data_IF_437574078478
#
_entry.id   IF_437574078478
#
_cell.length_a   1.000
_cell.length_b   1.000
_cell.length_c   1.000
_cell.angle_alpha   90.00
_cell.angle_beta   90.00
_cell.angle_gamma   90.00
#
_symmetry.space_group_name_H-M   'P 1'
#
loop_
_entity.id
_entity.type
_entity.pdbx_description
1 polymer ?
#
# COMPACT_ATOMS: atom_id res chain seq x y z
N UNK A 1 16.96 1.30 30.43
CA UNK A 1 16.25 0.70 29.35
C UNK A 1 15.09 1.96 28.37
N UNK A 2 16.15 2.09 26.99
CA UNK A 2 15.07 3.53 26.40
C UNK A 2 13.67 2.94 26.52
N UNK A 3 12.84 3.63 26.50
CA UNK A 3 11.29 3.54 26.22
C UNK A 3 11.48 3.13 24.81
N UNK A 4 10.39 2.33 24.25
CA UNK A 4 10.21 1.94 22.63
C UNK A 4 8.99 3.22 22.37
N UNK A 5 9.22 4.03 23.28
CA UNK A 5 8.18 5.66 22.20
C UNK A 5 8.62 5.92 21.24
N UNK A 6 8.29 5.87 19.93
CA UNK A 6 8.04 6.53 18.90
C UNK A 6 8.57 7.76 19.35
N UNK A 7 9.28 8.11 18.80
CA UNK A 7 9.99 9.87 18.25
C UNK A 7 9.41 10.74 17.70
N UNK A 8 8.84 9.74 16.94
CA UNK A 8 7.39 10.55 16.09
C UNK A 8 6.25 9.95 15.70
N UNK A 9 4.84 10.04 15.26
CA UNK A 9 4.15 9.79 14.92
C UNK A 9 2.98 10.46 13.98
N UNK A 10 2.53 9.95 12.60
CA UNK A 10 1.98 10.90 11.95
C UNK A 10 0.39 11.36 12.53
N UNK A 11 0.04 12.49 12.32
CA UNK A 11 -1.25 12.82 12.23
C UNK A 11 -2.59 11.72 11.50
N UNK A 12 -3.69 11.82 12.14
CA UNK A 12 -4.65 11.23 11.18
C UNK A 12 -4.94 12.14 9.80
N UNK A 13 -5.15 12.82 10.11
CA UNK A 13 -4.94 13.74 8.47
C UNK A 13 -3.79 13.67 7.38
N UNK A 14 -2.93 13.21 7.88
CA UNK A 14 -1.55 12.81 7.49
C UNK A 14 -1.50 11.71 6.50
N UNK A 15 -1.99 10.92 7.57
CA UNK A 15 -2.12 9.41 7.56
C UNK A 15 -3.27 9.35 6.02
N UNK A 16 -4.58 10.14 5.97
CA UNK A 16 -5.88 9.89 5.04
C UNK A 16 -5.43 10.51 3.88
N UNK A 17 -4.42 11.90 3.78
CA UNK A 17 -4.11 12.31 2.87
C UNK A 17 -2.73 11.88 2.04
N UNK A 18 -2.07 10.57 2.91
CA UNK A 18 -1.18 9.80 1.91
C UNK A 18 -1.75 9.25 0.92
N UNK A 19 -0.71 9.31 -0.51
CA UNK A 19 -1.12 8.96 -1.50
C UNK A 19 -1.23 6.79 -1.23
N UNK A 20 -0.41 6.62 -0.23
CA UNK A 20 -0.39 4.90 0.40
C UNK A 20 -1.74 5.09 1.11
N UNK A 21 -2.32 5.67 1.49
CA UNK A 21 -3.89 5.37 1.66
C UNK A 21 -4.78 5.10 0.37
N UNK A 22 -4.51 5.95 -0.46
CA UNK A 22 -5.19 5.61 -1.69
C UNK A 22 -4.81 4.40 -2.18
N UNK A 23 -3.63 3.86 -2.62
CA UNK A 23 -3.15 2.95 -3.09
C UNK A 23 -3.71 1.63 -2.14
N UNK A 24 -3.68 1.86 -1.27
CA UNK A 24 -4.14 0.86 0.09
C UNK A 24 -5.62 0.19 -0.16
N UNK A 25 -6.22 1.44 -0.48
CA UNK A 25 -8.10 0.76 -1.09
C UNK A 25 -7.66 0.01 -2.12
N UNK A 26 -7.04 1.06 -3.27
CA UNK A 26 -6.92 0.20 -4.59
C UNK A 26 -6.76 -1.23 -4.23
N UNK A 27 -5.61 -1.27 -3.61
CA UNK A 27 -5.25 -2.89 -3.31
C UNK A 27 -5.80 -4.16 -2.93
N UNK A 28 -6.63 -3.61 -1.73
CA UNK A 28 -7.68 -4.34 -0.98
C UNK A 28 -8.33 -4.54 -2.25
N UNK A 29 -9.65 -3.45 -2.86
CA UNK A 29 -10.19 -3.90 -4.05
C UNK A 29 -9.75 -4.98 -4.84
N UNK A 30 -8.82 -5.23 -5.36
CA UNK A 30 -7.54 -5.35 -6.28
C UNK A 30 -7.47 -7.04 -5.74
N UNK A 31 -7.29 -7.29 -4.34
CA UNK A 31 -7.30 -8.54 -3.51
C UNK A 31 -8.50 -9.17 -3.70
N UNK A 32 -9.66 -8.31 -3.54
CA UNK A 32 -11.01 -8.73 -2.70
C UNK A 32 -10.58 -9.26 -1.36
N UNK A 33 -9.50 -8.49 -0.79
CA UNK A 33 -9.52 -8.69 1.02
C UNK A 33 -9.63 -6.92 1.83
N UNK A 34 -10.21 -6.92 2.77
CA UNK A 34 -9.83 -5.65 3.85
C UNK A 34 -8.55 -6.02 4.17
N UNK A 35 -7.93 -4.84 3.91
CA UNK A 35 -7.07 -4.08 4.48
C UNK A 35 -6.89 -3.38 5.95
N UNK A 36 -6.40 -3.51 6.67
CA UNK A 36 -6.50 -2.88 8.44
C UNK A 36 -5.50 -2.06 8.80
N UNK A 37 -3.90 -2.20 7.96
CA UNK A 37 -3.16 -2.15 8.31
C UNK A 37 -2.14 -2.03 6.87
N UNK A 38 -1.22 -1.36 6.89
CA UNK A 38 -0.08 -1.46 6.11
C UNK A 38 0.96 -2.72 5.97
N UNK A 39 0.45 -3.27 7.14
CA UNK A 39 0.81 -4.95 7.20
C UNK A 39 0.13 -5.98 6.22
N UNK A 40 -1.07 -5.59 6.35
CA UNK A 40 -1.62 -6.63 5.24
C UNK A 40 -1.22 -6.21 3.87
N UNK A 41 -1.56 -5.14 3.17
CA UNK A 41 -0.35 -4.15 2.04
C UNK A 41 0.68 -5.07 1.48
N UNK A 42 1.69 -5.23 2.88
CA UNK A 42 3.18 -5.86 2.26
C UNK A 42 2.89 -7.08 2.45
N UNK A 43 2.02 -7.59 3.19
CA UNK A 43 1.81 -9.10 2.82
C UNK A 43 1.81 -9.55 1.69
N UNK A 44 0.37 -8.92 1.27
CA UNK A 44 -0.55 -9.50 0.00
C UNK A 44 0.60 -9.13 -1.05
N UNK A 45 1.76 -7.59 -0.98
CA UNK A 45 2.74 -7.56 -2.26
C UNK A 45 3.67 -8.63 -2.40
N UNK A 46 3.79 -9.11 -1.23
CA UNK A 46 5.18 -10.37 -1.67
C UNK A 46 4.18 -11.59 -2.04
N UNK A 47 2.74 -11.90 -2.01
CA UNK A 47 1.69 -12.91 -1.46
C UNK A 47 1.63 -13.42 -3.46
N UNK A 48 1.10 -12.03 -3.86
CA UNK A 48 0.65 -11.61 -5.26
C UNK A 48 1.35 -10.63 -5.98
N UNK A 49 2.49 -11.41 -6.18
CA UNK A 49 3.97 -9.79 -6.46
C UNK A 49 3.32 -9.57 -7.93
N UNK A 50 2.04 -10.08 -8.58
CA UNK A 50 2.05 -10.10 -9.97
C UNK A 50 1.08 -8.85 -10.02
N UNK A 51 -0.07 -9.54 -9.41
CA UNK A 51 -1.12 -8.25 -8.93
C UNK A 51 -1.04 -6.93 -8.74
N UNK A 52 0.28 -7.12 -7.44
CA UNK A 52 0.90 -5.63 -6.85
C UNK A 52 1.72 -5.07 -7.91
N UNK A 53 2.52 -4.84 -8.57
CA UNK A 53 3.45 -4.77 -9.44
C UNK A 53 2.19 -3.97 -10.82
N UNK A 54 1.05 -5.07 -11.74
CA UNK A 54 0.56 -4.36 -12.33
C UNK A 54 -0.31 -3.25 -11.46
N UNK A 55 -0.85 -3.32 -10.39
CA UNK A 55 -1.68 -2.04 -10.07
C UNK A 55 -0.79 -1.25 -9.65
N UNK A 56 0.59 -0.95 -9.05
CA UNK A 56 1.41 -0.07 -9.12
C UNK A 56 1.63 0.67 -10.57
N UNK A 57 1.46 -0.24 -11.57
CA UNK A 57 2.01 0.49 -12.82
C UNK A 57 0.60 1.49 -13.47
N UNK A 58 -0.38 0.64 -13.07
CA UNK A 58 -2.10 1.43 -12.87
C UNK A 58 -2.11 2.70 -12.55
N UNK A 59 -2.13 2.84 -11.06
CA UNK A 59 -1.94 3.75 -10.39
C UNK A 59 -0.77 4.30 -10.00
N UNK A 60 0.05 3.90 -10.50
CA UNK A 60 0.87 5.76 -10.89
C UNK A 60 0.90 5.87 -12.80
N UNK A 61 -0.17 5.68 -13.62
CA UNK A 61 0.15 5.92 -14.93
C UNK A 61 1.09 6.02 -15.66
N UNK A 62 1.88 5.17 -15.55
CA UNK A 62 2.57 4.50 -16.59
C UNK A 62 2.47 4.05 -17.88
N UNK A 63 3.59 4.49 -18.73
CA UNK A 63 3.23 5.04 -19.84
C UNK A 63 4.08 3.83 -20.66
N UNK A 64 3.36 2.99 -21.54
CA UNK A 64 4.28 2.02 -21.64
C UNK A 64 3.75 0.32 -21.54
N UNK A 65 4.32 -0.34 -22.32
CA UNK A 65 3.70 -2.09 -22.46
C UNK A 65 4.41 -2.80 -20.41
N UNK A 66 2.97 -3.49 -20.14
CA UNK A 66 3.32 -4.20 -19.23
C UNK A 66 4.03 -5.64 -19.40
N UNK A 67 5.14 -5.98 -19.31
CA UNK A 67 6.18 -7.22 -19.71
C UNK A 67 4.87 -8.55 -18.94
N UNK A 68 5.31 -9.57 -20.16
CA UNK A 68 4.61 -10.89 -20.11
C UNK A 68 5.76 -11.62 -18.74
#
# INVERSE_FOLDING_TARGET
MAADTPLWTPTQERIDAAPLTAFMKAAAAKAGEAFSSYADLHRWSIEDRGAFWSLVWDFCGLVGDKGE
#
